data_IF_949402367259
#
_entry.id   IF_949402367259
#
_cell.length_a   1.000
_cell.length_b   1.000
_cell.length_c   1.000
_cell.angle_alpha   90.00
_cell.angle_beta   90.00
_cell.angle_gamma   90.00
#
_symmetry.space_group_name_H-M   'P 1'
#
loop_
_entity.id
_entity.type
_entity.pdbx_description
1 polymer ?
#
# COMPACT_ATOMS: atom_id res chain seq x y z
N UNK A 1 -23.51 9.42 15.18
CA UNK A 1 -22.12 9.84 15.13
C UNK A 1 -21.30 9.10 13.98
N UNK A 2 -20.92 9.08 13.26
CA UNK A 2 -19.60 9.06 12.33
C UNK A 2 -18.29 9.30 12.84
N UNK A 3 -17.83 8.59 13.86
CA UNK A 3 -16.39 9.00 13.94
C UNK A 3 -15.74 8.83 12.38
N UNK A 4 -15.30 10.16 12.03
CA UNK A 4 -13.78 10.41 11.35
C UNK A 4 -13.05 9.81 11.36
N UNK A 5 -12.84 8.43 11.31
CA UNK A 5 -11.34 7.73 11.31
C UNK A 5 -10.51 8.13 11.18
N UNK A 6 -9.59 8.98 11.31
CA UNK A 6 -8.12 9.11 11.20
C UNK A 6 -7.25 8.12 10.74
N UNK A 7 -6.45 7.83 9.70
CA UNK A 7 -5.70 7.02 9.12
C UNK A 7 -4.86 7.57 10.11
N UNK A 8 -3.69 5.99 10.24
CA UNK A 8 -2.26 6.02 11.09
C UNK A 8 -1.45 6.16 9.39
N UNK A 9 -1.60 6.04 8.60
CA UNK A 9 -0.52 5.39 7.60
C UNK A 9 -1.83 5.99 6.07
N UNK A 10 -0.77 6.62 5.85
CA UNK A 10 -0.82 7.02 4.10
C UNK A 10 -0.01 6.83 3.00
N UNK A 11 -0.15 5.92 1.80
CA UNK A 11 0.70 6.20 0.66
C UNK A 11 -0.38 7.14 -0.09
N UNK A 12 0.60 7.76 -0.89
CA UNK A 12 -0.34 8.66 -1.95
C UNK A 12 0.85 8.88 -2.97
N UNK A 13 -0.19 8.52 -4.31
CA UNK A 13 1.13 8.21 -5.37
C UNK A 13 1.41 8.00 -6.20
N UNK A 14 2.07 6.53 -5.14
CA UNK A 14 3.30 5.60 -4.87
C UNK A 14 3.75 4.99 -6.13
N UNK A 15 4.78 5.34 -6.90
CA UNK A 15 4.97 4.44 -8.05
C UNK A 15 6.53 3.83 -7.72
N UNK A 16 7.09 2.57 -7.54
CA UNK A 16 8.22 1.54 -7.73
C UNK A 16 8.79 1.21 -8.53
N UNK A 17 9.95 1.75 -9.61
CA UNK A 17 10.42 1.69 -10.47
C UNK A 17 11.78 0.74 -9.90
N UNK A 18 11.80 -0.86 -10.72
CA UNK A 18 13.27 -1.54 -10.71
C UNK A 18 13.01 -1.76 -11.72
N UNK A 19 14.82 -1.87 -12.27
CA UNK A 19 15.11 -2.62 -13.47
C UNK A 19 14.30 -1.96 -14.54
N UNK A 20 14.09 -0.68 -15.05
CA UNK A 20 13.19 0.02 -15.83
C UNK A 20 11.36 -0.81 -15.85
N UNK A 21 11.12 -1.59 -14.72
CA UNK A 21 9.90 -2.04 -14.92
C UNK A 21 9.24 -1.38 -13.89
N UNK A 22 7.63 -1.01 -13.89
CA UNK A 22 7.24 -0.53 -12.59
C UNK A 22 6.40 -1.89 -11.98
N UNK A 23 6.84 -2.29 -10.74
CA UNK A 23 6.64 -3.11 -9.77
C UNK A 23 5.61 -2.50 -8.81
N UNK A 24 5.02 -1.50 -8.54
CA UNK A 24 4.18 -1.02 -7.85
C UNK A 24 3.66 0.32 -7.84
N UNK A 25 2.05 0.05 -8.55
CA UNK A 25 1.66 2.03 -8.48
C UNK A 25 0.41 1.81 -7.68
N UNK A 26 0.46 2.41 -6.61
CA UNK A 26 -0.53 2.51 -5.74
C UNK A 26 -0.91 3.84 -5.55
N UNK A 27 -2.14 4.65 -6.31
CA UNK A 27 -2.99 6.02 -5.90
C UNK A 27 -3.36 6.25 -5.07
N UNK A 28 -3.71 5.81 -3.77
CA UNK A 28 -4.03 6.71 -2.73
C UNK A 28 -4.70 4.90 -1.56
N UNK A 29 -4.41 5.00 -0.67
CA UNK A 29 -4.36 3.96 0.36
C UNK A 29 -4.10 4.13 1.33
N UNK A 30 -5.10 3.82 2.34
CA UNK A 30 -4.86 4.80 3.95
C UNK A 30 -5.19 3.17 4.88
N UNK A 31 -4.19 3.20 5.82
CA UNK A 31 -4.02 2.65 6.65
C UNK A 31 -4.76 2.86 8.59
N UNK A 32 -5.56 2.33 8.91
CA UNK A 32 -6.46 2.48 9.91
C UNK A 32 -5.99 1.38 10.92
N UNK A 33 -6.15 2.43 12.30
CA UNK A 33 -6.01 1.58 13.82
C UNK A 33 -7.17 0.18 13.55
N UNK A 34 -6.22 -0.91 14.41
CA UNK A 34 -7.03 -1.40 14.57
C UNK A 34 -7.78 -3.00 13.13
N UNK A 35 -7.60 -2.67 11.95
CA UNK A 35 -8.11 -3.17 11.06
C UNK A 35 -6.96 -4.12 10.90
N UNK A 36 -7.06 -5.36 10.12
CA UNK A 36 -6.13 -6.25 9.54
C UNK A 36 -6.52 -6.45 8.11
N UNK A 37 -5.27 -6.39 7.21
CA UNK A 37 -4.63 -6.41 5.49
C UNK A 37 -4.26 -7.52 5.31
N UNK A 38 -4.78 -7.93 4.44
CA UNK A 38 -4.88 -9.10 3.37
C UNK A 38 -3.84 -8.56 1.84
N UNK A 39 -2.55 -9.38 1.77
CA UNK A 39 -1.90 -8.37 0.38
C UNK A 39 -1.84 -9.84 -0.59
N UNK A 40 -3.27 -9.80 -1.13
CA UNK A 40 -2.89 -11.03 -2.16
C UNK A 40 -2.73 -10.52 -3.91
N UNK A 41 -2.89 -11.55 -4.59
CA UNK A 41 -2.19 -10.98 -6.07
C UNK A 41 -1.39 -12.28 -6.40
N UNK A 42 -1.03 -12.23 -8.26
CA UNK A 42 -0.18 -13.07 -8.78
C UNK A 42 1.33 -13.33 -8.86
N UNK A 43 2.43 -13.36 -8.69
CA UNK A 43 3.58 -13.80 -8.21
C UNK A 43 3.76 -12.25 -9.68
N UNK A 44 5.00 -11.29 -9.10
CA UNK A 44 5.51 -10.50 -9.49
C UNK A 44 4.35 -9.29 -9.42
N UNK A 45 3.37 -9.29 -8.71
CA UNK A 45 2.30 -7.88 -8.49
C UNK A 45 2.95 -7.25 -7.35
N UNK A 46 3.95 -7.12 -7.08
CA UNK A 46 4.56 -6.16 -5.71
C UNK A 46 4.00 -6.00 -4.74
N UNK A 47 3.44 -7.38 -3.88
CA UNK A 47 3.18 -7.43 -2.76
C UNK A 47 4.30 -7.38 -1.79
N UNK A 48 5.73 -7.35 -2.23
CA UNK A 48 6.73 -7.90 -1.30
C UNK A 48 7.33 -6.19 -1.68
N UNK A 49 7.64 -6.01 -2.75
CA UNK A 49 7.86 -4.08 -2.69
C UNK A 49 6.71 -3.59 -2.01
N UNK A 50 5.55 -3.43 -1.81
CA UNK A 50 4.41 -2.85 -1.05
C UNK A 50 5.01 -3.40 0.47
N UNK A 51 5.60 -4.05 1.00
CA UNK A 51 5.86 -4.31 1.97
C UNK A 51 7.38 -3.55 2.19
N UNK A 52 8.34 -3.40 1.63
CA UNK A 52 9.06 -3.22 1.43
C UNK A 52 9.27 -1.34 1.83
N UNK A 53 7.99 -0.96 1.21
CA UNK A 53 7.73 0.71 1.36
C UNK A 53 7.20 1.01 2.56
N UNK A 54 6.75 0.20 3.45
CA UNK A 54 5.53 0.41 4.53
C UNK A 54 6.82 0.13 5.75
N UNK A 55 7.81 -0.04 5.65
CA UNK A 55 8.94 -0.53 6.89
C UNK A 55 9.28 -1.87 7.21
#
# INVERSE_FOLDING_TARGET
>A
MNRIQVPIFELNNIKVVRDNVTNLKIKNFKFHRGAIYGIVGPIGAGKSTLLSILG
#
